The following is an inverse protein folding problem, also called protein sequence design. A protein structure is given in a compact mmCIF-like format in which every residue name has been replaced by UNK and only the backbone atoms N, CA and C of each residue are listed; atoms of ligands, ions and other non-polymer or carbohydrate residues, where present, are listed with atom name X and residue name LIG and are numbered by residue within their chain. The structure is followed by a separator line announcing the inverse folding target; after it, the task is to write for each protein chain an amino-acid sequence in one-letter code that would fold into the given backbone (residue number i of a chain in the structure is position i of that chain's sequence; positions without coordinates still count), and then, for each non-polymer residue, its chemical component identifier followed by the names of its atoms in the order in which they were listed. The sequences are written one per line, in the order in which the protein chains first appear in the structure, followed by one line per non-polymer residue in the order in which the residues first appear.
data_IF_592341325575
#
_entry.id   IF_592341325575
#
_cell.length_a   1.000
_cell.length_b   1.000
_cell.length_c   1.000
_cell.angle_alpha   90.00
_cell.angle_beta   90.00
_cell.angle_gamma   90.00
#
_symmetry.space_group_name_H-M   'P 1'
#
loop_
_entity.id
_entity.type
_entity.pdbx_description
1 polymer ?
#
# COMPACT_ATOMS: atom_id res chain seq x y z
N UNK A 1 16.84 -7.91 -12.33
CA UNK A 1 16.38 -6.59 -12.82
C UNK A 1 14.90 -7.12 -13.91
N UNK A 2 14.25 -6.92 -13.19
CA UNK A 2 12.55 -6.83 -14.12
C UNK A 2 11.68 -6.08 -13.52
N UNK A 3 11.74 -4.94 -12.80
CA UNK A 3 9.97 -4.04 -12.46
C UNK A 3 9.68 -4.79 -13.77
N UNK A 4 8.55 -6.11 -13.92
CA UNK A 4 7.74 -6.62 -15.15
C UNK A 4 6.87 -5.32 -15.64
N UNK A 5 6.65 -5.11 -16.42
CA UNK A 5 5.71 -4.16 -16.91
C UNK A 5 4.27 -3.71 -16.32
N UNK A 6 4.18 -4.58 -15.53
CA UNK A 6 3.13 -4.13 -14.92
C UNK A 6 3.03 -4.39 -13.24
N UNK A 7 4.02 -3.94 -12.37
CA UNK A 7 4.64 -4.49 -11.13
C UNK A 7 3.64 -3.53 -10.39
N UNK A 8 4.11 -2.22 -10.62
CA UNK A 8 2.93 -1.74 -9.53
C UNK A 8 1.45 -1.69 -10.30
N UNK A 9 1.76 -1.81 -11.44
CA UNK A 9 -0.29 -1.57 -11.63
C UNK A 9 -1.11 -3.10 -10.82
N UNK A 10 0.31 -3.91 -10.87
CA UNK A 10 -0.24 -5.17 -10.34
C UNK A 10 -0.76 -5.05 -8.70
N UNK A 11 0.34 -4.39 -7.64
CA UNK A 11 0.01 -3.50 -6.86
C UNK A 11 -0.99 -2.89 -6.84
N UNK A 12 -1.11 -1.77 -7.01
CA UNK A 12 -2.51 -0.68 -7.39
C UNK A 12 -3.49 -2.31 -7.37
N UNK A 13 -3.69 -3.30 -8.04
CA UNK A 13 -4.96 -4.10 -8.10
C UNK A 13 -4.76 -5.14 -6.93
N UNK A 14 -3.92 -5.05 -6.27
CA UNK A 14 -3.63 -6.20 -4.77
C UNK A 14 -4.29 -5.09 -3.82
N UNK A 15 -4.03 -3.85 -4.15
CA UNK A 15 -4.25 -2.93 -3.00
C UNK A 15 -5.66 -2.80 -2.78
N UNK A 16 -6.45 -2.89 -4.12
CA UNK A 16 -7.93 -2.43 -4.00
C UNK A 16 -8.20 -3.62 -3.28
N UNK A 17 -8.02 -5.08 -3.61
CA UNK A 17 -8.82 -6.02 -3.35
C UNK A 17 -8.46 -6.12 -2.12
N UNK A 18 -7.17 -5.37 -0.86
CA UNK A 18 -7.24 -5.20 0.22
C UNK A 18 -8.19 -4.67 0.95
N UNK A 19 -8.37 -3.57 0.11
CA UNK A 19 -9.41 -2.45 0.60
C UNK A 19 -10.84 -3.01 0.68
N UNK A 20 -11.32 -4.05 -0.41
CA UNK A 20 -12.22 -4.69 -0.13
C UNK A 20 -13.02 -5.41 1.10
N UNK A 21 -11.43 -6.18 1.03
CA UNK A 21 -11.77 -7.62 2.42
C UNK A 21 -11.80 -6.55 3.67
N UNK A 22 -11.17 -5.18 3.50
CA UNK A 22 -11.35 -4.60 5.12
C UNK A 22 -12.83 -4.01 4.73
N UNK A 23 -13.16 -3.51 4.06
CA UNK A 23 -14.49 -2.85 3.70
C UNK A 23 -15.83 -4.10 4.21
N UNK A 24 -15.13 -5.01 3.68
CA UNK A 24 -16.30 -5.96 3.67
C UNK A 24 -16.47 -6.62 5.44
N UNK A 25 -15.56 -6.49 5.65
CA UNK A 25 -15.17 -7.59 7.43
C UNK A 25 -16.17 -6.02 8.13
N UNK A 26 -15.69 -4.39 7.88
CA UNK A 26 -16.23 -3.74 8.47
C UNK A 26 -17.79 -3.89 8.83
N UNK A 27 -18.86 -4.19 6.97
CA UNK A 27 -19.72 -4.38 6.57
C UNK A 27 -20.57 -5.77 7.96
N UNK A 28 -19.70 -6.63 8.04
CA UNK A 28 -20.29 -7.78 8.76
C UNK A 28 -20.36 -8.81 7.34
N UNK A 29 -19.36 -8.88 6.48
CA UNK A 29 -19.90 -9.09 5.40
C UNK A 29 -18.81 -10.67 5.37
N UNK A 30 -17.64 -10.49 6.07
CA UNK A 30 -16.53 -11.34 5.84
C UNK A 30 -16.06 -11.03 6.94
N UNK A 31 -14.55 -11.76 7.37
CA UNK A 31 -13.92 -12.18 8.68
C UNK A 31 -12.24 -11.76 8.33
N UNK A 32 -12.27 -10.83 7.58
CA UNK A 32 -10.35 -10.62 7.24
C UNK A 32 -9.84 -9.84 8.45
N UNK A 33 -8.75 -10.22 8.84
CA UNK A 33 -8.09 -9.59 10.04
C UNK A 33 -6.93 -8.63 9.69
N UNK A 34 -6.52 -8.55 8.91
CA UNK A 34 -5.23 -7.49 8.11
C UNK A 34 -4.39 -8.56 7.84
N UNK A 35 -3.41 -7.72 7.57
CA UNK A 35 -2.14 -8.51 7.19
C UNK A 35 -0.89 -7.53 7.76
N UNK A 36 0.28 -8.37 8.16
CA UNK A 36 1.50 -6.76 8.37
C UNK A 36 1.90 -6.61 6.91
N UNK A 37 2.35 -5.23 7.23
CA UNK A 37 2.81 -4.91 6.12
C UNK A 37 3.77 -5.19 5.49
N UNK A 38 4.86 -6.12 6.06
CA UNK A 38 5.94 -6.50 5.00
C UNK A 38 5.68 -8.48 4.63
N UNK A 39 4.16 -8.72 4.88
CA UNK A 39 3.23 -10.04 4.37
C UNK A 39 2.65 -9.70 2.80
N UNK A 40 2.64 -8.25 2.19
CA UNK A 40 1.85 -8.25 0.99
C UNK A 40 3.16 -7.99 0.16
N UNK A 41 2.09 -8.34 -1.13
CA UNK A 41 3.90 -8.50 -2.22
C UNK A 41 3.92 -7.12 -2.22
N UNK A 42 3.67 -5.97 -2.15
CA UNK A 42 3.96 -4.78 -1.95
C UNK A 42 5.68 -4.41 -0.85
N UNK A 43 4.58 -4.66 0.30
CA UNK A 43 5.87 -4.94 1.68
C UNK A 43 6.99 -5.73 1.44
N UNK A 44 6.82 -7.13 0.68
CA UNK A 44 7.97 -8.16 0.24
C UNK A 44 9.13 -7.09 -0.15
N UNK A 45 8.47 -6.62 -1.52
CA UNK A 45 9.72 -6.02 -2.31
C UNK A 45 9.79 -4.97 -1.72
N UNK A 46 9.06 -3.97 -0.75
CA UNK A 46 9.96 -3.03 -0.19
C UNK A 46 10.98 -3.45 0.46
N UNK A 47 10.52 -4.42 1.62
CA UNK A 47 11.55 -4.91 2.34
C UNK A 47 12.89 -5.76 1.86
N UNK A 48 12.88 -5.97 0.85
CA UNK A 48 13.44 -6.83 -0.21
C UNK A 48 14.43 -6.00 -1.07
N UNK A 49 14.20 -5.59 -2.70
CA UNK A 49 15.00 -5.31 -3.51
C UNK A 49 14.41 -3.63 -4.01
N UNK A 50 13.44 -3.13 -3.13
CA UNK A 50 12.61 -2.13 -3.65
C UNK A 50 13.31 -0.89 -3.60
N UNK A 51 14.07 -0.54 -2.50
CA UNK A 51 15.39 0.61 -2.47
C UNK A 51 16.41 0.49 -3.57
N UNK A 52 16.86 -0.34 -4.17
CA UNK A 52 17.58 -0.20 -5.02
C UNK A 52 17.17 0.04 -6.42
N UNK A 53 16.53 -0.78 -6.57
CA UNK A 53 15.11 -0.91 -7.68
C UNK A 53 14.78 0.60 -8.07
N UNK A 54 14.40 1.55 -6.58
CA UNK A 54 13.56 2.93 -7.14
C UNK A 54 15.10 3.79 -7.33
N UNK A 55 15.93 3.54 -6.71
CA UNK A 55 17.54 4.19 -7.04
C UNK A 55 17.99 4.05 -7.86
N UNK A 56 17.79 2.82 -8.68
CA UNK A 56 18.51 2.95 -9.90
C UNK A 56 17.67 3.51 -10.99
N UNK A 57 16.18 3.37 -10.89
CA UNK A 57 15.10 4.00 -11.92
C UNK A 57 14.64 5.36 -11.73
N UNK A 58 14.60 6.07 -10.24
CA UNK A 58 14.66 7.26 -10.36
C UNK A 58 15.62 8.21 -9.79
N UNK A 59 15.54 9.39 -10.34
CA UNK A 59 16.12 10.91 -9.73
C UNK A 59 16.64 10.81 -8.10
N UNK A 60 15.07 10.49 -7.81
CA UNK A 60 14.58 10.93 -6.86
C UNK A 60 13.92 9.66 -5.58
N UNK A 61 15.08 8.78 -6.31
CA UNK A 61 14.34 7.11 -5.89
C UNK A 61 14.47 6.72 -4.32
N UNK A 62 15.90 7.52 -3.37
CA UNK A 62 15.82 6.90 -2.14
C UNK A 62 14.62 7.66 -1.55
N UNK A 63 14.38 9.30 -1.90
CA UNK A 63 13.64 10.10 -1.24
C UNK A 63 11.72 9.19 -1.42
N UNK A 64 11.76 8.48 -2.66
CA UNK A 64 10.17 7.89 -3.12
C UNK A 64 9.97 6.64 -2.72
N UNK A 65 11.51 5.81 -2.25
CA UNK A 65 10.92 4.94 -1.24
C UNK A 65 10.66 5.31 -0.31
N UNK A 66 11.28 6.31 0.91
CA UNK A 66 11.21 6.41 1.82
C UNK A 66 9.91 6.99 2.57
N UNK A 67 9.19 7.63 1.46
CA UNK A 67 7.83 7.48 1.47
C UNK A 67 6.55 6.66 1.52
N UNK A 68 6.93 6.20 0.40
CA UNK A 68 6.30 4.94 -0.23
C UNK A 68 5.99 4.08 1.03
N UNK A 69 7.61 3.39 1.84
CA UNK A 69 7.63 2.92 2.94
C UNK A 69 6.73 3.39 4.24
N UNK A 70 7.04 4.74 4.20
CA UNK A 70 6.23 5.53 5.46
C UNK A 70 4.28 5.57 5.40
N UNK A 71 4.30 5.59 4.11
CA UNK A 71 2.94 5.61 3.93
C UNK A 71 1.97 4.20 4.00
N UNK A 72 2.87 3.14 3.15
CA UNK A 72 2.80 2.28 3.06
C UNK A 72 2.62 1.18 4.63
N UNK A 73 3.17 1.65 5.78
CA UNK A 73 3.42 1.14 6.94
C UNK A 73 2.30 1.73 7.71
N UNK A 74 2.04 2.93 7.71
CA UNK A 74 0.53 3.50 8.24
C UNK A 74 -0.49 3.33 7.71
N UNK A 75 -0.64 3.21 6.56
CA UNK A 75 -1.61 2.73 5.74
C UNK A 75 -2.17 0.80 6.43
N UNK A 76 -1.27 -0.18 6.53
CA UNK A 76 -1.53 -0.96 7.34
C UNK A 76 -1.94 -0.53 8.84
N UNK A 77 -0.97 -0.35 9.84
CA UNK A 77 -1.27 0.45 11.03
C UNK A 77 -2.85 1.21 11.41
N UNK A 78 -3.18 1.76 10.22
CA UNK A 78 -4.72 2.26 10.35
C UNK A 78 -5.81 1.29 9.71
N UNK A 79 -5.85 0.25 9.24
CA UNK A 79 -6.26 -1.03 8.56
C UNK A 79 -6.73 -2.01 10.06
N UNK A 80 -5.45 -1.80 10.49
CA UNK A 80 -5.90 -2.99 11.96
C UNK A 80 -6.46 -2.11 13.10
N UNK A 81 -6.25 -0.96 12.82
CA UNK A 81 -6.96 -0.18 14.32
C UNK A 81 -8.46 -0.11 13.70
N UNK A 82 -8.62 -0.16 12.06
CA UNK A 82 -9.78 0.08 11.62
C UNK A 82 -11.12 -1.33 12.42
N UNK A 83 -10.23 -2.59 11.65
CA UNK A 83 -10.62 -3.84 12.74
C UNK A 83 -10.98 -4.45 14.16
N UNK A 84 -9.87 -3.71 14.14
CA UNK A 84 -9.88 -4.22 15.91
C UNK A 84 -10.63 -3.04 16.58
N UNK A 85 -11.22 -1.68 16.46
CA UNK A 85 -12.05 -0.88 17.09
C UNK A 85 -13.72 -1.72 16.22
N UNK A 86 -13.26 -1.59 14.77
CA UNK A 86 -14.33 -2.86 14.86
C UNK A 86 -14.96 -4.17 15.25
N UNK A 87 -14.16 -4.51 15.68
CA UNK A 87 -14.45 -5.97 16.78
C UNK A 87 -14.31 -5.77 18.10
N UNK A 88 -14.52 -4.28 18.72
CA UNK A 88 -14.58 -4.31 20.06
C UNK A 88 -15.90 -3.37 19.90
N UNK A 89 -16.62 -3.33 18.93
CA UNK A 89 -17.71 -2.51 18.74
C UNK A 89 -17.52 -1.10 18.87
N UNK A 90 -16.59 -0.22 18.99
CA UNK A 90 -16.21 1.00 18.75
C UNK A 90 -16.58 1.56 16.94
N UNK A 91 -17.76 1.73 16.60
CA UNK A 91 -18.15 1.82 15.17
C UNK A 91 -17.30 3.75 15.04
N UNK A 92 -17.83 4.52 15.67
CA UNK A 92 -16.93 5.67 15.61
C UNK A 92 -15.17 5.96 15.35
N UNK A 93 -14.89 4.97 16.35
CA UNK A 93 -13.11 4.51 15.91
C UNK A 93 -12.64 4.10 14.88
N UNK A 94 -13.68 2.78 14.52
CA UNK A 94 -13.49 2.22 13.46
C UNK A 94 -13.61 3.11 11.86
N UNK A 95 -14.52 4.12 11.77
CA UNK A 95 -15.00 4.93 10.91
C UNK A 95 -13.74 6.21 10.75
N UNK A 96 -13.26 6.59 11.78
CA UNK A 96 -11.99 7.43 11.59
C UNK A 96 -10.77 6.90 11.24
N UNK A 97 -10.41 5.61 11.92
CA UNK A 97 -9.54 4.77 11.20
C UNK A 97 -9.71 4.51 9.76
N UNK A 98 -10.57 4.22 9.56
CA UNK A 98 -10.88 3.80 7.83
C UNK A 98 -10.36 5.82 7.11
N UNK A 99 -11.26 6.31 7.49
CA UNK A 99 -10.95 7.90 7.15
C UNK A 99 -9.56 8.16 6.93
N UNK A 100 -8.61 7.63 7.99
CA UNK A 100 -7.55 7.96 7.82
C UNK A 100 -6.34 7.31 6.40
N UNK A 101 -7.01 5.35 6.65
CA UNK A 101 -6.77 4.59 5.61
C UNK A 101 -6.92 5.09 3.90
N UNK A 102 -8.06 5.67 4.00
CA UNK A 102 -8.42 6.18 2.26
C UNK A 102 -7.75 7.30 2.09
N UNK A 103 -7.37 8.39 2.66
CA UNK A 103 -6.20 9.28 2.94
C UNK A 103 -4.76 8.67 2.07
N UNK A 104 -4.44 7.86 2.98
CA UNK A 104 -3.19 7.32 3.15
C UNK A 104 -3.11 6.62 1.51
N UNK A 105 -3.98 6.05 1.52
CA UNK A 105 -4.46 5.27 0.26
C UNK A 105 -4.43 5.97 -1.24
N UNK A 106 -4.66 7.49 -1.29
CA UNK A 106 -4.83 7.93 -1.94
C UNK A 106 -3.49 8.44 -2.54
N UNK A 107 -2.56 9.22 -1.40
CA UNK A 107 -1.18 9.64 -1.53
C UNK A 107 -0.29 8.01 -1.87
N UNK A 108 -0.40 6.77 -1.48
CA UNK A 108 0.20 5.63 -2.10
C UNK A 108 -0.25 5.30 -3.25
N UNK A 109 -1.48 5.13 -3.79
CA UNK A 109 -1.53 5.47 -5.23
C UNK A 109 -0.68 6.67 -6.09
N UNK A 110 -1.03 7.53 -5.67
CA UNK A 110 -0.54 8.69 -5.89
C UNK A 110 1.62 8.38 -6.55
N UNK A 111 2.19 7.83 -5.55
CA UNK A 111 3.84 7.20 -5.40
C UNK A 111 3.78 6.01 -6.18
N UNK A 112 2.96 5.12 -6.55
CA UNK A 112 2.86 3.77 -6.96
C UNK A 112 3.20 4.24 -8.62
N UNK A 113 2.22 5.50 -9.05
CA UNK A 113 2.23 5.82 -10.20
C UNK A 113 3.09 6.74 -10.82
N UNK A 114 3.70 7.35 -9.85
CA UNK A 114 5.19 8.01 -10.08
C UNK A 114 6.15 6.78 -9.94
N UNK A 115 6.29 5.81 -9.15
CA UNK A 115 7.36 5.18 -9.34
C UNK A 115 7.53 4.05 -11.07
N UNK A 116 5.76 4.03 -11.25
CA UNK A 116 5.72 3.26 -12.81
C UNK A 116 6.10 4.44 -13.47
N UNK A 117 6.06 5.37 -13.47
CA UNK A 117 6.57 6.30 -14.94
C UNK A 117 8.05 6.40 -15.02
N UNK A 118 9.07 6.48 -13.94
CA UNK A 118 10.54 6.61 -13.77
C UNK A 118 10.54 4.81 -14.41
N UNK A 119 10.10 3.56 -13.78
CA UNK A 119 10.57 2.22 -14.47
C UNK A 119 9.75 2.70 -16.13
N UNK A 120 8.64 2.89 -16.61
CA UNK A 120 8.68 2.88 -17.83
C UNK A 120 9.35 3.98 -18.79
N UNK A 121 9.77 5.08 -18.09
CA UNK A 121 11.12 5.71 -19.25
C UNK A 121 12.38 4.55 -18.85
N UNK A 122 12.73 4.49 -17.72
CA UNK A 122 13.97 3.45 -17.82
C UNK A 122 14.01 2.13 -18.69
N UNK A 123 12.90 1.94 -19.24
CA UNK A 123 13.23 0.85 -20.39
C UNK A 123 12.90 1.00 -21.77
N UNK A 124 12.49 2.47 -21.83
CA UNK A 124 12.24 3.25 -23.08
C UNK A 124 13.88 3.85 -23.35
N UNK A 125 14.65 3.87 -22.85
CA UNK A 125 16.17 5.22 -22.73
C UNK A 125 17.17 3.78 -23.04
#
# INVERSE_FOLDING_TARGET
MATNNAFFVQRLNDHIQYLRKVTNTLKGVDDFQGTACTECKLGKWLYDDGHDDLEACAPDGSQLFDLLEEKHKRFHDFSNDALTQHRSGDAVGSYRAMTEMHKLSNEMVSLLLKADRHAGVAVAA
#
